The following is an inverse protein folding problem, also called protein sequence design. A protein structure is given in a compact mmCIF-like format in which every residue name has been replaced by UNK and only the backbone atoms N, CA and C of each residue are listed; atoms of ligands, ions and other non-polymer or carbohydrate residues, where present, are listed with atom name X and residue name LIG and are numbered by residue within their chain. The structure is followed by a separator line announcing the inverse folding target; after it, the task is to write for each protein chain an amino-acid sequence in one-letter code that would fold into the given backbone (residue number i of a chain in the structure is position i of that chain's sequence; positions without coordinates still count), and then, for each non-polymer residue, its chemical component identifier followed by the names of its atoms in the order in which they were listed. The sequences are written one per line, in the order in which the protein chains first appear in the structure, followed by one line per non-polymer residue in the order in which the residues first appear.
data_IF_451840353616
#
_entry.id   IF_451840353616
#
_cell.length_a   1.000
_cell.length_b   1.000
_cell.length_c   1.000
_cell.angle_alpha   90.00
_cell.angle_beta   90.00
_cell.angle_gamma   90.00
#
_symmetry.space_group_name_H-M   'P 1'
#
loop_
_entity.id
_entity.type
_entity.pdbx_description
1 polymer ?
#
# COMPACT_ATOMS: atom_id res chain seq x y z
N UNK A 1 -26.62 36.29 18.28
CA UNK A 1 -26.89 34.89 19.06
C UNK A 1 -25.43 34.06 18.05
N UNK A 2 -24.71 33.29 18.96
CA UNK A 2 -23.27 33.15 18.69
C UNK A 2 -23.70 32.31 17.32
N UNK A 3 -22.06 31.49 16.98
CA UNK A 3 -22.00 31.01 15.61
C UNK A 3 -21.61 29.53 16.39
N UNK A 4 -22.61 28.80 15.92
CA UNK A 4 -21.87 27.33 16.19
C UNK A 4 -20.58 26.85 14.97
N UNK A 5 -19.71 26.41 15.36
CA UNK A 5 -18.69 26.25 14.69
C UNK A 5 -19.43 24.46 14.66
N UNK A 6 -19.35 24.14 13.03
CA UNK A 6 -19.92 22.62 13.24
C UNK A 6 -18.23 22.09 13.31
N UNK A 7 -17.83 20.94 14.20
CA UNK A 7 -16.97 20.39 14.27
C UNK A 7 -17.33 18.76 13.93
N UNK A 8 -16.80 17.97 13.10
CA UNK A 8 -17.18 16.66 12.42
C UNK A 8 -16.99 16.06 13.94
N UNK A 9 -18.33 15.48 14.66
CA UNK A 9 -18.05 14.64 15.87
C UNK A 9 -17.80 13.56 15.00
N UNK A 10 -17.23 12.50 15.58
CA UNK A 10 -16.89 11.11 14.98
C UNK A 10 -17.88 10.65 15.38
N UNK A 11 -18.74 10.01 14.71
CA UNK A 11 -19.72 8.66 15.32
C UNK A 11 -19.24 7.80 15.90
N UNK A 12 -19.00 7.47 17.22
CA UNK A 12 -18.69 6.40 18.09
C UNK A 12 -19.19 5.14 17.42
N UNK A 13 -18.70 4.39 16.88
CA UNK A 13 -19.76 2.90 16.66
C UNK A 13 -19.37 2.35 18.27
N UNK A 14 -20.77 2.65 18.87
CA UNK A 14 -20.81 1.74 20.26
C UNK A 14 -21.25 0.83 19.42
N UNK A 15 -20.59 -0.22 19.40
CA UNK A 15 -21.43 -1.75 19.51
C UNK A 15 -22.21 -2.15 21.05
N UNK A 16 -23.42 -1.46 21.05
CA UNK A 16 -24.29 -1.96 22.37
C UNK A 16 -24.42 -3.57 22.43
N UNK A 17 -23.33 -3.72 23.61
CA UNK A 17 -23.59 -4.95 23.91
C UNK A 17 -24.69 -5.48 24.59
N UNK A 18 -24.91 -6.32 23.96
CA UNK A 18 -26.69 -6.98 24.65
C UNK A 18 -26.32 -7.11 26.09
N UNK A 19 -27.01 -6.66 26.62
CA UNK A 19 -27.24 -6.78 28.10
C UNK A 19 -27.00 -8.36 29.03
N UNK A 20 -27.67 -8.84 28.04
CA UNK A 20 -27.58 -10.55 28.42
C UNK A 20 -26.94 -11.24 28.33
N UNK A 21 -25.97 -10.90 27.97
CA UNK A 21 -24.37 -12.13 28.03
C UNK A 21 -23.65 -11.32 29.28
N UNK A 22 -23.72 -10.44 29.58
CA UNK A 22 -22.91 -10.06 30.97
C UNK A 22 -23.22 -10.73 32.21
N UNK A 23 -24.53 -11.18 31.93
CA UNK A 23 -25.24 -12.05 33.51
C UNK A 23 -24.49 -13.59 33.32
N UNK A 24 -24.52 -13.76 32.14
CA UNK A 24 -23.96 -15.72 31.96
C UNK A 24 -22.39 -15.43 31.81
N UNK A 25 -21.49 -14.46 32.10
CA UNK A 25 -20.09 -14.78 32.20
C UNK A 25 -19.31 -15.50 33.46
N UNK A 26 -18.53 -16.60 33.70
CA UNK A 26 -18.42 -16.71 34.77
C UNK A 26 -17.35 -15.56 35.86
N UNK A 27 -17.36 -15.86 37.13
CA UNK A 27 -17.22 -15.06 37.55
C UNK A 27 -15.30 -14.93 37.53
N UNK A 28 -14.79 -15.67 37.68
CA UNK A 28 -13.24 -16.25 37.15
C UNK A 28 -13.09 -15.44 36.30
N UNK A 29 -13.63 -15.16 34.83
CA UNK A 29 -13.30 -14.13 33.88
C UNK A 29 -13.27 -12.95 34.13
N UNK A 30 -14.03 -12.34 35.18
CA UNK A 30 -14.42 -11.18 35.42
C UNK A 30 -13.54 -10.73 36.33
N UNK A 31 -12.71 -11.73 37.29
CA UNK A 31 -11.74 -11.24 38.10
C UNK A 31 -10.42 -11.07 37.32
N UNK A 32 -10.34 -11.95 36.24
CA UNK A 32 -9.00 -11.82 35.54
C UNK A 32 -8.90 -10.32 34.80
N UNK A 33 -10.34 -10.40 34.17
CA UNK A 33 -10.58 -8.98 33.41
C UNK A 33 -10.17 -7.76 34.39
N UNK A 34 -10.64 -7.49 35.53
CA UNK A 34 -10.18 -6.31 37.04
C UNK A 34 -8.96 -6.48 37.13
N UNK A 35 -8.18 -7.66 37.14
CA UNK A 35 -6.72 -8.10 37.33
C UNK A 35 -6.08 -7.04 36.53
N UNK A 36 -6.53 -7.07 35.09
CA UNK A 36 -5.74 -7.21 33.95
C UNK A 36 -5.64 -5.62 33.30
N UNK A 37 -6.98 -4.90 33.82
CA UNK A 37 -7.73 -3.73 33.77
C UNK A 37 -6.52 -2.52 33.89
N UNK A 38 -5.53 -2.53 34.55
CA UNK A 38 -4.61 -1.03 34.71
C UNK A 38 -3.42 -1.52 34.10
N UNK A 39 -3.05 -2.81 33.55
CA UNK A 39 -2.18 -3.39 32.27
C UNK A 39 -2.49 -2.35 30.81
N UNK A 40 -4.01 -2.74 30.50
CA UNK A 40 -4.87 -2.78 29.69
C UNK A 40 -4.82 -1.35 29.32
N UNK A 41 -5.28 -0.66 30.29
CA UNK A 41 -5.37 1.30 30.16
C UNK A 41 -3.62 1.72 29.76
N UNK A 42 -2.90 1.10 30.68
CA UNK A 42 -1.56 1.30 29.84
C UNK A 42 -0.99 1.12 28.91
N UNK A 43 -1.29 -0.02 28.42
CA UNK A 43 -1.17 -0.45 27.05
C UNK A 43 -1.91 0.39 25.39
N UNK A 44 -2.74 0.61 26.39
CA UNK A 44 -3.89 1.36 25.59
C UNK A 44 -3.26 2.71 25.27
N UNK A 45 -2.73 3.55 26.53
CA UNK A 45 -2.47 4.58 25.91
C UNK A 45 -0.57 5.04 25.25
N UNK A 46 0.11 3.92 25.81
CA UNK A 46 1.33 3.12 24.77
C UNK A 46 0.69 3.22 22.95
N UNK A 47 -0.11 2.13 22.94
CA UNK A 47 -0.71 1.71 21.46
C UNK A 47 -1.26 3.42 20.72
N UNK A 48 -1.40 4.42 21.62
CA UNK A 48 -2.48 5.75 21.46
C UNK A 48 -1.26 6.45 20.80
N UNK A 49 -0.44 6.75 21.18
CA UNK A 49 1.07 7.66 20.90
C UNK A 49 1.43 6.88 19.52
N UNK A 50 1.80 5.49 19.45
CA UNK A 50 2.43 4.84 18.25
C UNK A 50 1.37 5.02 17.20
N UNK A 51 -0.08 5.15 17.40
CA UNK A 51 -0.78 5.03 16.19
C UNK A 51 -1.35 6.09 15.85
N UNK A 52 -0.82 6.97 17.03
CA UNK A 52 -1.31 8.52 16.64
C UNK A 52 -2.76 8.69 17.11
N UNK A 53 -3.48 8.18 17.59
CA UNK A 53 -5.23 8.00 18.04
C UNK A 53 -5.30 8.70 19.36
N UNK A 54 -4.28 9.41 19.80
CA UNK A 54 -4.68 10.47 21.15
C UNK A 54 -5.77 11.57 20.74
N UNK A 55 -5.94 11.90 21.84
CA UNK A 55 -7.15 13.10 21.58
C UNK A 55 -6.89 14.49 20.96
N UNK A 56 -4.83 14.43 21.09
CA UNK A 56 -4.44 15.71 20.60
C UNK A 56 -2.64 15.47 19.91
N UNK A 57 -2.91 16.13 19.03
CA UNK A 57 -1.51 15.48 17.89
C UNK A 57 -0.73 16.09 18.51
N UNK A 58 -0.54 17.27 19.57
CA UNK A 58 0.31 17.53 19.66
C UNK A 58 1.55 17.05 20.62
N UNK A 59 0.54 16.20 21.30
CA UNK A 59 1.80 15.54 22.54
C UNK A 59 2.49 14.46 21.55
N UNK A 60 2.42 13.60 20.73
CA UNK A 60 2.92 12.89 19.66
C UNK A 60 4.00 13.28 18.85
N UNK A 61 3.69 15.12 18.41
CA UNK A 61 4.45 15.50 18.03
C UNK A 61 5.96 16.23 18.62
N UNK A 62 5.50 16.45 20.08
CA UNK A 62 6.62 16.68 20.88
C UNK A 62 7.43 15.49 21.88
N UNK A 63 6.96 14.71 21.39
CA UNK A 63 7.91 13.43 21.66
C UNK A 63 8.62 13.14 20.38
N UNK A 64 7.94 12.81 19.32
CA UNK A 64 9.03 12.86 18.23
C UNK A 64 9.79 14.26 17.70
N UNK A 65 9.71 15.04 18.17
CA UNK A 65 10.76 16.22 18.26
C UNK A 65 11.87 16.00 19.50
N UNK A 66 11.46 16.02 20.69
CA UNK A 66 12.49 15.24 21.31
C UNK A 66 13.54 14.00 21.09
N UNK A 67 12.64 13.30 20.85
CA UNK A 67 13.42 11.76 19.55
C UNK A 67 14.09 12.18 18.85
N UNK A 68 13.70 13.08 18.33
CA UNK A 68 14.71 13.80 16.96
C UNK A 68 15.85 14.49 17.19
N UNK A 69 16.21 15.02 18.26
CA UNK A 69 17.22 16.19 19.01
C UNK A 69 18.19 15.01 19.52
N UNK A 70 17.72 13.62 20.43
CA UNK A 70 18.57 13.05 20.91
C UNK A 70 18.97 12.15 20.02
N UNK A 71 18.63 11.87 18.55
CA UNK A 71 19.34 10.82 17.78
C UNK A 71 20.25 11.89 16.95
N UNK A 72 20.36 12.71 16.59
CA UNK A 72 20.63 13.75 16.17
C UNK A 72 22.11 14.18 16.73
N UNK A 73 21.91 14.03 18.23
CA UNK A 73 23.06 14.53 19.11
C UNK A 73 23.34 13.06 19.56
N UNK A 74 23.38 12.22 18.95
CA UNK A 74 23.52 10.72 20.24
C UNK A 74 25.04 10.65 20.45
N UNK A 75 25.95 11.32 19.53
CA UNK A 75 27.40 10.77 19.88
C UNK A 75 27.88 11.68 20.75
N UNK A 76 27.52 13.33 20.92
CA UNK A 76 28.16 14.43 22.34
C UNK A 76 27.72 13.88 23.29
N UNK A 77 26.28 12.64 23.50
CA UNK A 77 25.66 12.77 25.05
C UNK A 77 25.64 11.49 25.40
N UNK A 78 25.68 10.37 24.89
CA UNK A 78 25.63 8.74 25.13
C UNK A 78 25.82 8.39 26.84
N UNK A 79 27.15 8.90 26.77
CA UNK A 79 27.65 8.43 28.61
C UNK A 79 26.53 9.32 29.24
N UNK A 80 26.09 10.29 28.91
CA UNK A 80 25.38 11.15 30.39
C UNK A 80 23.76 10.91 30.02
N UNK A 81 23.45 10.78 28.96
CA UNK A 81 22.16 10.81 28.48
C UNK A 81 21.58 9.48 28.72
N UNK A 82 22.24 8.32 28.45
CA UNK A 82 21.70 6.75 28.28
C UNK A 82 21.31 6.53 29.83
N UNK A 83 22.04 6.83 30.76
CA UNK A 83 21.61 6.20 32.09
C UNK A 83 20.57 7.29 32.86
N UNK A 84 20.67 8.08 32.14
CA UNK A 84 19.56 9.13 32.84
C UNK A 84 18.19 8.84 32.06
N UNK A 85 18.10 8.70 31.19
CA UNK A 85 17.11 8.00 29.97
C UNK A 85 16.43 7.01 30.57
N UNK A 86 17.46 5.86 30.85
CA UNK A 86 17.04 4.28 31.67
C UNK A 86 16.55 4.57 32.77
N UNK A 87 16.94 5.41 33.90
CA UNK A 87 16.33 5.97 35.03
C UNK A 87 15.10 6.37 34.97
N UNK A 88 15.14 7.41 34.22
CA UNK A 88 13.19 8.35 33.91
C UNK A 88 12.91 7.22 33.53
N UNK A 89 12.87 6.21 32.15
CA UNK A 89 11.97 5.88 31.91
C UNK A 89 11.54 4.78 32.88
N UNK A 90 12.16 4.03 33.52
CA UNK A 90 12.40 3.19 35.08
C UNK A 90 11.28 4.18 35.93
N UNK A 91 11.61 5.28 36.01
CA UNK A 91 10.69 5.83 37.06
C UNK A 91 9.44 6.17 36.73
N UNK A 92 9.45 6.72 35.45
CA UNK A 92 8.10 6.77 34.46
C UNK A 92 7.03 5.42 34.50
N UNK A 93 8.20 4.60 34.46
CA UNK A 93 7.27 3.36 34.50
C UNK A 93 6.64 2.31 35.45
N UNK A 94 7.51 2.66 36.47
CA UNK A 94 7.57 2.45 37.82
C UNK A 94 6.44 3.92 38.45
N UNK A 95 5.96 5.11 38.68
CA UNK A 95 5.32 5.88 38.76
C UNK A 95 3.96 5.70 37.94
N UNK A 96 4.13 4.89 36.41
CA UNK A 96 2.71 5.04 35.55
C UNK A 96 1.81 4.10 36.46
N UNK A 97 2.49 2.60 36.85
CA UNK A 97 2.24 1.41 37.05
C UNK A 97 1.48 1.82 38.51
N UNK A 98 2.57 2.38 39.56
CA UNK A 98 1.76 2.81 40.75
C UNK A 98 0.30 3.68 40.56
N UNK A 99 0.96 4.61 39.89
CA UNK A 99 -0.15 5.88 39.62
C UNK A 99 -1.83 4.85 39.02
N UNK A 100 -1.43 3.99 38.19
CA UNK A 100 -2.89 2.77 37.98
C UNK A 100 -3.31 2.16 39.14
N UNK A 101 -2.36 2.02 39.93
CA UNK A 101 -2.68 0.69 41.11
C UNK A 101 -2.93 1.89 42.24
N UNK A 102 -2.67 3.21 42.72
CA UNK A 102 -3.23 4.03 43.76
C UNK A 102 -4.68 4.72 43.07
N UNK A 103 -4.97 5.05 41.68
CA UNK A 103 -6.18 5.70 40.74
C UNK A 103 -7.07 4.48 41.29
N UNK A 104 -6.41 3.10 41.44
CA UNK A 104 -7.78 2.14 41.53
C UNK A 104 -7.69 1.92 42.96
N UNK A 105 -6.62 2.47 44.17
CA UNK A 105 -7.09 2.23 45.26
C UNK A 105 -7.30 3.78 45.96
N UNK A 106 -7.34 4.77 45.82
CA UNK A 106 -7.76 6.23 46.76
C UNK A 106 -8.62 6.49 46.40
N UNK A 107 -9.18 6.41 44.68
CA UNK A 107 -10.63 6.86 44.34
C UNK A 107 -11.82 5.93 44.81
N UNK A 108 -12.01 6.46 45.53
CA UNK A 108 -14.02 6.17 46.43
C UNK A 108 -15.02 5.52 45.39
N UNK A 109 -14.65 5.98 43.69
CA UNK A 109 -15.04 5.86 42.84
C UNK A 109 -15.47 3.96 42.57
N UNK A 110 -16.18 3.34 42.32
CA UNK A 110 -16.80 1.89 42.32
C UNK A 110 -16.19 1.50 41.27
N UNK A 111 -15.63 0.15 41.94
CA UNK A 111 -15.01 -0.79 40.76
C UNK A 111 -15.06 -0.52 39.50
N UNK A 112 -14.20 -0.40 38.69
CA UNK A 112 -14.40 -0.23 37.18
C UNK A 112 -15.69 -1.04 36.35
N UNK A 113 -17.00 -0.36 36.36
CA UNK A 113 -17.66 -1.17 35.33
C UNK A 113 -17.41 -2.60 34.32
N UNK A 114 -17.70 -3.48 34.48
CA UNK A 114 -17.48 -4.53 33.38
C UNK A 114 -17.60 -4.02 31.68
N UNK A 115 -18.49 -2.74 31.71
CA UNK A 115 -18.72 -2.15 30.14
C UNK A 115 -17.21 -1.38 30.21
N UNK A 116 -17.09 -0.55 31.24
CA UNK A 116 -15.60 0.30 30.51
C UNK A 116 -14.24 -0.87 30.73
N UNK A 117 -14.42 -1.54 31.14
CA UNK A 117 -13.30 -2.79 30.85
C UNK A 117 -13.19 -3.27 29.72
N UNK A 118 -14.51 -3.55 28.95
CA UNK A 118 -14.60 -3.99 28.02
C UNK A 118 -14.77 -2.92 27.02
N UNK A 119 -14.90 -1.75 26.85
CA UNK A 119 -14.60 -0.86 26.18
C UNK A 119 -13.07 -0.36 25.90
N UNK A 120 -12.27 -0.52 26.81
CA UNK A 120 -10.95 -0.08 26.92
C UNK A 120 -10.29 -1.80 26.06
N UNK A 121 -10.87 -2.28 26.38
CA UNK A 121 -10.30 -3.76 26.04
C UNK A 121 -10.81 -3.88 23.83
N UNK A 122 -11.91 -3.04 23.68
CA UNK A 122 -12.20 -3.25 22.11
C UNK A 122 -11.63 -1.93 21.70
N UNK A 123 -11.05 -0.76 22.16
CA UNK A 123 -10.28 0.00 21.66
C UNK A 123 -8.83 -0.31 22.07
N UNK A 124 -8.24 -1.15 22.84
CA UNK A 124 -6.91 -1.32 22.60
C UNK A 124 -6.77 -2.55 21.52
N UNK A 125 -7.85 -4.03 21.28
CA UNK A 125 -8.13 -4.58 19.76
C UNK A 125 -8.17 -3.63 18.97
N UNK A 126 -8.97 -2.60 18.51
CA UNK A 126 -9.07 -1.74 17.65
C UNK A 126 -7.81 -1.14 17.42
N UNK A 127 -6.95 -0.86 18.14
CA UNK A 127 -5.46 0.16 17.92
C UNK A 127 -4.73 -1.11 17.29
N UNK A 128 -4.75 -2.27 18.14
CA UNK A 128 -3.97 -3.64 17.88
C UNK A 128 -3.68 -3.70 16.26
N UNK A 129 -5.02 -4.25 15.85
CA UNK A 129 -5.74 -4.40 14.93
C UNK A 129 -5.03 -3.41 13.45
N UNK A 130 -5.65 -2.07 14.12
CA UNK A 130 -4.27 -1.29 12.87
C UNK A 130 -2.76 -1.26 13.13
N UNK A 131 -2.20 -2.28 13.57
CA UNK A 131 -0.72 -2.54 13.70
C UNK A 131 -0.79 -3.32 12.54
N UNK A 132 -1.27 -4.72 12.43
CA UNK A 132 -1.76 -5.80 12.14
C UNK A 132 -2.22 -6.06 11.14
N UNK A 133 -2.76 -4.94 10.72
CA UNK A 133 -3.91 -4.62 9.50
C UNK A 133 -3.05 -4.13 8.57
N UNK A 134 -1.52 -4.17 8.65
CA UNK A 134 -0.61 -3.43 7.77
C UNK A 134 -0.75 -4.74 6.75
N UNK A 135 -0.65 -4.02 5.54
CA UNK A 135 -1.20 -4.79 4.15
C UNK A 135 -0.23 -6.35 3.64
N UNK A 136 0.64 -6.64 4.83
CA UNK A 136 1.17 -7.79 4.72
C UNK A 136 0.56 -8.98 4.38
N UNK A 137 -0.70 -9.33 3.76
CA UNK A 137 -1.43 -10.25 3.01
C UNK A 137 -1.32 -9.99 1.81
N UNK A 138 -1.23 -8.34 1.39
CA UNK A 138 -1.14 -7.97 -0.52
C UNK A 138 0.69 -8.15 -0.62
N UNK A 139 1.42 -7.63 0.90
CA UNK A 139 2.76 -7.70 0.26
C UNK A 139 3.24 -9.33 0.18
N UNK A 140 2.25 -10.25 1.02
CA UNK A 140 3.37 -11.58 1.00
C UNK A 140 2.94 -12.56 -0.42
N UNK A 141 2.40 -11.84 -1.42
CA UNK A 141 2.24 -12.52 -2.48
C UNK A 141 3.62 -12.72 -2.78
N UNK A 142 3.71 -14.03 -3.48
CA UNK A 142 5.45 -14.42 -3.57
C UNK A 142 5.64 -13.93 -4.81
N UNK A 143 5.06 -13.55 -5.94
CA UNK A 143 5.59 -12.74 -7.55
C UNK A 143 6.27 -10.88 -6.77
N UNK A 144 5.39 -10.45 -6.44
CA UNK A 144 5.88 -9.23 -5.34
C UNK A 144 6.49 -8.77 -4.95
N UNK A 145 7.09 -10.14 -3.89
CA UNK A 145 8.49 -10.35 -3.28
C UNK A 145 9.50 -10.27 -4.10
N UNK A 146 9.32 -11.28 -5.07
CA UNK A 146 10.52 -11.47 -5.85
C UNK A 146 10.88 -10.09 -6.81
N UNK A 147 9.70 -9.85 -7.26
CA UNK A 147 10.29 -8.35 -7.98
C UNK A 147 10.81 -7.32 -7.66
N UNK A 148 10.47 -6.91 -5.96
CA UNK A 148 10.91 -6.56 -4.78
C UNK A 148 12.33 -6.88 -4.59
N UNK A 149 12.85 -8.10 -4.24
CA UNK A 149 14.17 -8.36 -3.85
C UNK A 149 14.94 -8.28 -5.59
N UNK A 150 14.96 -8.86 -6.60
CA UNK A 150 15.31 -8.71 -7.92
C UNK A 150 15.60 -7.09 -8.02
N UNK A 151 15.08 -6.18 -7.88
CA UNK A 151 15.16 -4.77 -8.12
C UNK A 151 16.28 -3.90 -6.79
N UNK A 152 15.86 -4.70 -5.26
CA UNK A 152 16.35 -3.76 -4.30
C UNK A 152 17.85 -4.21 -4.60
N UNK A 153 18.23 -5.69 -4.88
CA UNK A 153 19.35 -6.25 -5.39
C UNK A 153 20.65 -5.79 -6.57
N UNK A 154 19.55 -5.22 -7.61
CA UNK A 154 20.16 -4.89 -8.80
C UNK A 154 20.48 -2.86 -7.95
N UNK A 155 19.49 -2.47 -7.16
CA UNK A 155 19.53 -1.12 -6.63
C UNK A 155 20.58 -1.09 -5.44
N UNK A 156 20.86 -2.18 -4.71
CA UNK A 156 21.84 -2.34 -3.99
C UNK A 156 23.07 -1.43 -3.54
N UNK A 157 23.92 -1.44 -5.20
CA UNK A 157 24.90 -1.01 -5.10
C UNK A 157 25.08 1.15 -4.77
N UNK A 158 23.86 1.50 -5.52
CA UNK A 158 23.75 2.75 -6.28
C UNK A 158 23.37 3.48 -4.57
N UNK A 159 22.80 2.42 -3.62
CA UNK A 159 22.24 2.68 -2.41
C UNK A 159 23.26 2.89 -1.55
N UNK A 160 24.51 2.21 -1.17
CA UNK A 160 25.22 1.55 -0.80
C UNK A 160 26.50 2.84 -0.94
N UNK A 161 26.63 3.70 -2.61
CA UNK A 161 27.66 4.42 -3.03
C UNK A 161 26.74 5.79 -2.60
N UNK A 162 25.21 5.86 -2.62
CA UNK A 162 24.46 6.94 -1.83
C UNK A 162 24.59 7.47 -0.31
N UNK A 163 24.38 6.43 0.46
CA UNK A 163 24.97 6.09 1.68
C UNK A 163 26.37 6.28 2.41
N UNK A 164 27.00 5.72 1.39
CA UNK A 164 28.49 6.59 1.62
C UNK A 164 28.76 8.05 1.39
N UNK A 165 28.56 8.43 0.63
CA UNK A 165 28.21 9.81 0.59
C UNK A 165 27.51 10.98 0.93
N UNK A 166 26.07 10.87 1.05
CA UNK A 166 25.47 11.72 1.51
C UNK A 166 25.07 11.16 2.58
N UNK A 167 24.84 10.42 3.68
CA UNK A 167 23.96 9.85 4.76
C UNK A 167 25.08 9.28 5.78
N UNK A 168 24.94 10.16 6.78
CA UNK A 168 25.34 9.56 8.34
C UNK A 168 24.80 8.26 8.63
N UNK A 169 24.97 7.50 9.86
CA UNK A 169 24.18 6.23 10.00
C UNK A 169 23.53 7.24 11.11
N UNK A 170 23.59 8.00 11.84
CA UNK A 170 22.66 8.51 13.00
C UNK A 170 21.57 9.10 12.35
N UNK A 171 21.49 10.30 11.07
CA UNK A 171 20.27 10.46 9.98
C UNK A 171 19.85 9.53 9.54
N UNK A 172 20.70 8.41 8.80
CA UNK A 172 19.68 7.45 8.46
C UNK A 172 18.78 6.81 9.74
N UNK A 173 19.14 6.31 10.59
CA UNK A 173 18.28 5.74 11.85
C UNK A 173 16.98 7.08 12.09
N UNK A 174 17.46 8.17 11.93
CA UNK A 174 16.23 9.54 12.23
C UNK A 174 15.87 9.10 11.25
N UNK A 175 16.17 9.26 9.83
CA UNK A 175 15.02 9.22 8.93
C UNK A 175 13.79 8.03 8.96
N UNK A 176 14.57 6.76 8.76
CA UNK A 176 13.39 5.47 8.99
C UNK A 176 12.98 5.64 9.85
N UNK A 177 13.02 5.85 11.67
CA UNK A 177 11.81 6.03 12.41
C UNK A 177 11.26 7.24 12.36
N UNK A 178 11.44 8.14 11.66
CA UNK A 178 10.41 9.34 11.08
C UNK A 178 9.26 8.44 10.32
N UNK A 179 9.65 8.23 9.63
CA UNK A 179 9.05 7.05 8.52
C UNK A 179 8.10 6.02 9.21
N UNK A 180 8.50 5.37 9.83
CA UNK A 180 7.58 4.72 10.69
C UNK A 180 6.64 5.62 11.63
N UNK A 181 7.14 6.28 12.30
CA UNK A 181 6.48 6.94 13.52
C UNK A 181 5.31 7.36 12.97
N UNK A 182 5.33 8.35 12.20
CA UNK A 182 4.83 9.41 11.17
C UNK A 182 3.58 8.57 10.34
N UNK A 183 3.62 7.22 10.00
CA UNK A 183 3.13 6.44 9.06
C UNK A 183 1.63 6.28 9.18
N UNK A 184 1.36 5.95 10.58
CA UNK A 184 -0.30 6.26 11.11
C UNK A 184 -1.08 7.92 11.96
N UNK A 185 -0.02 8.76 11.21
CA UNK A 185 -0.35 10.32 11.52
C UNK A 185 -2.02 10.46 10.72
N UNK A 186 -2.24 11.04 10.90
CA UNK A 186 -3.06 11.47 10.05
C UNK A 186 -2.92 13.56 9.12
N UNK A 187 -2.21 13.79 9.45
CA UNK A 187 -1.75 14.51 8.37
C UNK A 187 -0.34 14.34 7.46
N UNK A 188 0.03 13.36 8.31
CA UNK A 188 0.81 12.65 7.26
C UNK A 188 0.45 11.65 6.20
N UNK A 189 -0.41 10.93 6.74
CA UNK A 189 -1.46 10.20 5.41
C UNK A 189 -2.25 11.20 4.40
N UNK A 190 -2.77 12.39 4.60
CA UNK A 190 -3.19 13.43 3.84
C UNK A 190 -1.85 13.70 2.95
N UNK A 191 -0.30 14.29 3.13
CA UNK A 191 0.68 14.66 3.16
C UNK A 191 0.90 13.49 1.71
N UNK A 192 0.98 11.95 2.41
CA UNK A 192 1.48 11.48 1.53
C UNK A 192 0.51 10.79 0.28
N UNK A 193 -0.90 11.05 0.56
CA UNK A 193 -1.67 10.54 -0.40
C UNK A 193 -2.13 12.29 -1.55
N UNK A 194 -1.44 13.12 -0.76
CA UNK A 194 -1.30 14.19 -1.86
C UNK A 194 -0.41 14.13 -2.68
N UNK A 195 1.07 13.76 -1.98
CA UNK A 195 2.41 13.29 -2.60
C UNK A 195 1.78 12.05 -4.14
N UNK A 196 1.31 10.97 -3.99
CA UNK A 196 1.00 9.71 -4.63
C UNK A 196 0.03 10.07 -6.01
N UNK A 197 -0.38 11.76 -6.09
CA UNK A 197 -1.36 12.29 -7.25
C UNK A 197 0.60 12.93 -8.14
N UNK A 198 1.21 13.55 -7.46
CA UNK A 198 2.35 13.97 -8.74
C UNK A 198 3.02 12.56 -9.46
N UNK A 199 2.78 12.31 -10.59
CA UNK A 199 3.80 12.12 -11.92
C UNK A 199 5.28 11.32 -11.48
N UNK A 200 5.78 12.39 -11.05
CA UNK A 200 7.12 11.91 -11.08
C UNK A 200 7.29 10.75 -10.01
N UNK A 201 6.93 11.17 -8.74
CA UNK A 201 6.37 10.37 -7.71
C UNK A 201 6.64 8.56 -7.91
N UNK A 202 5.04 8.79 -8.70
CA UNK A 202 4.39 7.18 -8.94
C UNK A 202 5.29 6.79 -10.40
N UNK A 203 6.17 7.17 -10.88
CA UNK A 203 7.41 7.01 -11.86
C UNK A 203 8.76 6.41 -11.07
N UNK A 204 8.72 7.28 -10.15
CA UNK A 204 10.08 7.15 -9.35
C UNK A 204 9.71 5.74 -8.60
N UNK A 205 8.86 5.69 -7.98
CA UNK A 205 7.96 4.44 -7.65
C UNK A 205 7.83 3.20 -8.38
N UNK A 206 7.36 3.04 -9.47
CA UNK A 206 7.24 1.97 -10.47
C UNK A 206 9.43 1.72 -10.70
N UNK A 207 9.80 2.86 -11.00
CA UNK A 207 11.32 2.07 -11.21
C UNK A 207 11.63 1.22 -9.60
N UNK A 208 11.43 1.92 -8.46
CA UNK A 208 11.51 1.32 -7.33
C UNK A 208 11.53 -0.17 -7.24
N UNK A 209 10.10 0.23 -7.60
CA UNK A 209 9.21 -1.13 -7.08
C UNK A 209 9.33 -2.22 -8.08
N UNK A 210 9.63 -2.09 -9.03
CA UNK A 210 9.40 -2.81 -10.23
C UNK A 210 7.70 -3.03 -10.62
N UNK A 211 6.89 -2.25 -9.62
CA UNK A 211 5.60 -2.69 -10.33
C UNK A 211 4.82 -1.54 -11.87
N UNK A 212 4.36 -1.82 -12.32
CA UNK A 212 3.59 -0.98 -12.94
C UNK A 212 2.19 -0.36 -12.59
N UNK A 213 2.60 0.63 -12.31
CA UNK A 213 1.36 1.60 -11.78
C UNK A 213 0.83 2.41 -12.97
N UNK A 214 -0.53 2.38 -13.08
CA UNK A 214 -1.29 2.61 -14.44
C UNK A 214 -1.18 4.37 -14.24
N UNK A 215 -0.76 4.85 -15.29
CA UNK A 215 -0.11 6.30 -14.48
C UNK A 215 -1.72 7.36 -15.06
N UNK A 216 -2.36 6.74 -16.08
CA UNK A 216 -3.99 7.71 -15.72
C UNK A 216 -4.82 6.45 -16.82
N UNK A 217 -5.85 6.22 -15.57
CA UNK A 217 -6.53 5.30 -16.30
C UNK A 217 -7.78 5.74 -16.85
N UNK A 218 -8.09 7.29 -16.98
CA UNK A 218 -8.87 8.28 -17.43
C UNK A 218 -8.15 8.81 -19.07
N UNK A 219 -6.89 8.47 -19.80
CA UNK A 219 -6.86 8.58 -21.09
C UNK A 219 -6.74 6.78 -21.75
N UNK A 220 -6.91 6.07 -21.12
CA UNK A 220 -7.43 4.52 -20.91
C UNK A 220 -8.68 4.32 -21.01
N UNK A 221 -9.50 4.90 -20.63
CA UNK A 221 -10.87 5.04 -20.79
C UNK A 221 -11.49 5.66 -21.91
N UNK A 222 -10.80 7.08 -21.94
CA UNK A 222 -11.01 7.38 -23.31
C UNK A 222 -11.12 7.04 -24.47
N UNK A 223 -9.47 6.50 -24.32
CA UNK A 223 -8.88 5.44 -25.80
C UNK A 223 -10.18 4.06 -25.89
N UNK A 224 -10.70 3.33 -24.55
CA UNK A 224 -11.66 2.57 -25.14
C UNK A 224 -13.29 2.97 -25.45
N UNK A 225 -13.68 4.29 -24.98
CA UNK A 225 -14.75 4.55 -25.61
C UNK A 225 -14.61 5.13 -26.52
N UNK A 226 -13.61 5.81 -27.53
CA UNK A 226 -13.15 6.07 -28.52
C UNK A 226 -13.04 4.93 -29.64
N UNK A 227 -12.49 3.46 -29.69
CA UNK A 227 -12.35 2.59 -30.09
C UNK A 227 -13.47 2.09 -30.68
N UNK A 228 -14.75 2.48 -30.44
CA UNK A 228 -16.35 2.47 -30.98
C UNK A 228 -16.75 3.34 -31.40
N UNK A 229 -16.73 4.10 -32.44
CA UNK A 229 -17.50 5.02 -33.22
C UNK A 229 -18.48 4.64 -34.50
N UNK A 230 -17.75 3.20 -34.71
CA UNK A 230 -18.62 2.44 -35.38
C UNK A 230 -19.81 1.17 -35.61
N UNK A 231 -19.49 0.05 -34.93
CA UNK A 231 -20.62 -0.37 -34.35
C UNK A 231 -21.42 -0.60 -32.61
N UNK A 232 -21.83 0.59 -32.48
CA UNK A 232 -22.70 0.35 -31.17
C UNK A 232 -24.15 -0.45 -31.28
N UNK A 233 -24.16 -1.39 -30.83
CA UNK A 233 -25.36 -1.83 -30.45
C UNK A 233 -26.56 -1.24 -29.87
N UNK A 234 -26.34 -0.76 -28.84
CA UNK A 234 -26.77 0.51 -27.93
C UNK A 234 -26.32 1.64 -27.59
N UNK A 235 -26.94 2.17 -26.59
CA UNK A 235 -26.19 3.59 -25.70
C UNK A 235 -25.65 3.20 -24.30
N UNK A 236 -25.80 1.84 -24.34
CA UNK A 236 -25.51 1.14 -23.24
C UNK A 236 -24.27 -0.10 -23.35
N UNK A 237 -24.55 -0.72 -24.22
CA UNK A 237 -23.60 -2.04 -24.70
C UNK A 237 -22.80 -1.69 -25.93
N UNK A 238 -21.82 -1.65 -25.86
CA UNK A 238 -20.57 -1.04 -26.50
C UNK A 238 -19.39 -2.70 -27.50
N UNK A 239 -19.45 -2.96 -28.64
CA UNK A 239 -18.59 -4.25 -29.14
C UNK A 239 -17.49 -3.37 -29.27
N UNK A 240 -16.33 -3.79 -28.18
CA UNK A 240 -14.98 -3.45 -28.49
C UNK A 240 -13.78 -4.32 -28.73
N UNK A 241 -13.05 -3.87 -29.99
CA UNK A 241 -12.03 -4.48 -30.48
C UNK A 241 -11.04 -4.26 -29.69
N UNK A 242 -10.02 -5.81 -28.94
CA UNK A 242 -8.91 -4.77 -28.13
C UNK A 242 -7.54 -5.75 -28.96
N UNK A 243 -6.43 -4.72 -28.84
CA UNK A 243 -5.58 -5.21 -29.54
C UNK A 243 -4.20 -5.31 -28.36
N UNK A 244 -3.62 -6.77 -28.79
CA UNK A 244 -2.35 -7.14 -28.10
C UNK A 244 -2.03 -7.35 -29.56
N UNK A 245 -0.28 -7.22 -28.53
CA UNK A 245 0.70 -6.99 -29.32
C UNK A 245 1.85 -8.22 -28.75
N UNK A 246 1.78 -9.54 -29.11
CA UNK A 246 2.74 -10.59 -29.08
C UNK A 246 4.13 -9.97 -29.71
N UNK A 247 5.28 -10.08 -28.43
CA UNK A 247 6.61 -9.52 -29.33
C UNK A 247 7.31 -11.11 -28.99
N UNK A 248 8.58 -11.43 -29.94
CA UNK A 248 8.98 -12.38 -29.64
C UNK A 248 10.57 -11.95 -30.03
N UNK A 249 11.59 -12.90 -29.26
CA UNK A 249 13.09 -12.52 -29.41
C UNK A 249 13.46 -13.86 -29.98
N UNK A 250 14.64 -13.58 -30.99
CA UNK A 250 15.63 -14.69 -31.34
C UNK A 250 16.60 -15.41 -30.57
N UNK A 251 16.73 -16.82 -30.02
CA UNK A 251 17.99 -16.85 -29.13
C UNK A 251 18.51 -18.06 -29.50
N UNK A 252 20.30 -17.70 -29.58
CA UNK A 252 21.20 -18.69 -30.48
C UNK A 252 20.85 -20.08 -29.86
N UNK A 253 20.38 -21.20 -30.64
CA UNK A 253 20.54 -22.53 -30.60
C UNK A 253 19.39 -22.41 -30.11
N UNK A 254 17.94 -21.65 -29.85
CA UNK A 254 16.70 -22.31 -29.18
C UNK A 254 15.72 -21.94 -30.04
N UNK A 255 16.02 -20.52 -31.24
CA UNK A 255 15.70 -20.12 -32.62
C UNK A 255 13.97 -18.84 -31.09
N UNK A 256 13.06 -18.84 -31.94
CA UNK A 256 12.02 -17.63 -31.31
C UNK A 256 11.35 -18.09 -30.18
N UNK A 257 11.76 -17.95 -28.90
CA UNK A 257 11.04 -17.19 -27.69
C UNK A 257 10.34 -16.01 -27.11
N UNK A 258 9.25 -16.15 -26.40
CA UNK A 258 8.47 -14.90 -25.85
C UNK A 258 9.51 -14.60 -24.63
N UNK A 259 10.73 -15.00 -24.32
CA UNK A 259 11.48 -14.19 -23.09
C UNK A 259 12.08 -13.08 -23.65
N UNK A 260 11.61 -12.14 -23.08
CA UNK A 260 12.39 -11.02 -23.20
C UNK A 260 13.84 -11.02 -22.49
N UNK A 261 14.58 -9.47 -23.11
CA UNK A 261 15.89 -9.48 -22.03
C UNK A 261 14.80 -8.48 -20.68
N UNK A 262 15.83 -8.85 -19.21
CA UNK A 262 15.38 -7.94 -18.30
C UNK A 262 15.66 -6.90 -18.31
N UNK A 263 15.82 -5.80 -19.14
CA UNK A 263 16.22 -4.29 -19.44
C UNK A 263 15.64 -3.78 -20.49
N UNK A 264 14.87 -4.77 -21.49
CA UNK A 264 13.80 -4.22 -22.32
C UNK A 264 12.71 -4.23 -22.00
N UNK A 265 12.24 -2.95 -22.48
CA UNK A 265 11.20 -2.50 -21.88
C UNK A 265 9.82 -2.70 -22.21
N UNK A 266 10.05 -3.65 -23.16
CA UNK A 266 9.00 -4.35 -24.03
C UNK A 266 8.43 -5.93 -23.02
N UNK A 267 7.44 -6.12 -23.11
CA UNK A 267 7.16 -7.44 -22.58
C UNK A 267 6.82 -7.99 -23.66
N UNK A 268 6.27 -9.37 -22.98
CA UNK A 268 6.04 -10.85 -24.30
C UNK A 268 4.93 -10.25 -24.84
N UNK A 269 4.09 -9.99 -24.07
CA UNK A 269 2.65 -9.42 -25.01
C UNK A 269 2.71 -7.58 -24.29
N UNK A 270 1.83 -7.12 -25.12
CA UNK A 270 1.95 -5.58 -24.21
C UNK A 270 0.43 -5.31 -25.07
N UNK A 271 -0.65 -4.62 -24.69
CA UNK A 271 -2.08 -3.56 -24.66
C UNK A 271 -1.79 -2.38 -25.47
N UNK A 272 -2.18 -2.26 -26.23
CA UNK A 272 -1.79 -0.86 -26.80
C UNK A 272 -2.52 0.13 -26.14
N UNK A 273 -4.12 -0.60 -25.73
CA UNK A 273 -5.02 0.03 -25.10
C UNK A 273 -5.27 0.63 -23.79
N UNK A 274 -4.44 -0.45 -23.21
CA UNK A 274 -4.31 -0.56 -21.73
C UNK A 274 -3.11 0.14 -21.14
N UNK A 275 -2.32 0.47 -22.21
CA UNK A 275 -0.64 0.64 -21.72
C UNK A 275 -0.07 -0.80 -21.09
N UNK A 276 -0.33 -2.01 -21.09
CA UNK A 276 0.08 -3.27 -19.82
C UNK A 276 0.84 -4.00 -20.29
N UNK A 277 1.88 -4.38 -19.92
CA UNK A 277 2.28 -5.56 -20.00
C UNK A 277 2.17 -7.10 -19.81
N UNK A 278 2.01 -7.96 -20.56
CA UNK A 278 2.40 -9.37 -19.59
C UNK A 278 3.13 -10.72 -20.37
N UNK A 279 3.06 -11.30 -19.34
CA UNK A 279 4.57 -12.48 -19.89
C UNK A 279 3.01 -13.50 -20.46
N UNK A 280 2.07 -13.57 -20.25
CA UNK A 280 1.02 -14.67 -20.51
C UNK A 280 -0.02 -14.40 -20.70
N UNK A 281 -0.78 -14.73 -22.03
CA UNK A 281 -2.45 -14.29 -22.39
C UNK A 281 -3.03 -14.65 -21.36
N UNK A 282 -3.49 -15.41 -20.25
CA UNK A 282 -4.29 -15.84 -18.96
C UNK A 282 -4.02 -14.59 -18.20
N UNK A 283 -2.84 -13.76 -17.68
CA UNK A 283 -2.92 -12.85 -16.81
C UNK A 283 -3.58 -11.08 -17.52
N UNK A 284 -4.00 -11.36 -18.47
CA UNK A 284 -4.95 -10.06 -19.20
C UNK A 284 -5.87 -10.11 -18.46
N UNK A 285 -6.17 -8.80 -17.92
CA UNK A 285 -7.01 -8.47 -16.90
C UNK A 285 -7.65 -7.53 -17.67
N UNK A 286 -9.25 -7.27 -17.88
CA UNK A 286 -9.84 -6.35 -18.50
C UNK A 286 -9.90 -4.85 -17.35
N UNK A 287 -9.36 -3.58 -18.33
CA UNK A 287 -9.06 -2.50 -17.14
C UNK A 287 -10.49 -2.18 -16.40
N UNK A 288 -10.72 -0.99 -15.55
CA UNK A 288 -11.50 -0.93 -14.53
C UNK A 288 -12.19 0.30 -15.21
N UNK A 289 -13.26 0.74 -15.53
CA UNK A 289 -13.86 1.85 -16.19
C UNK A 289 -14.20 2.62 -14.60
N UNK A 290 -13.43 4.01 -14.30
CA UNK A 290 -13.84 4.38 -13.01
C UNK A 290 -15.02 5.61 -13.30
N UNK A 291 -15.66 5.98 -14.70
CA UNK A 291 -16.97 6.30 -14.73
C UNK A 291 -17.91 5.83 -14.84
N UNK A 292 -17.47 4.29 -14.21
CA UNK A 292 -18.87 3.38 -14.69
C UNK A 292 -18.01 2.09 -14.29
N UNK A 293 -18.61 2.16 -12.53
CA UNK A 293 -17.95 1.20 -11.66
C UNK A 293 -19.09 -0.23 -12.28
N UNK A 294 -19.81 -0.48 -12.41
CA UNK A 294 -20.19 -1.56 -12.67
C UNK A 294 -20.42 -2.11 -14.18
N UNK A 295 -19.52 -1.86 -14.84
CA UNK A 295 -19.47 -2.50 -16.04
C UNK A 295 -18.95 -3.79 -16.12
N UNK A 296 -19.45 -3.96 -17.27
CA UNK A 296 -18.76 -5.42 -17.42
C UNK A 296 -18.55 -6.15 -18.68
N UNK A 297 -17.62 -6.94 -18.37
CA UNK A 297 -17.19 -7.07 -19.61
C UNK A 297 -17.24 -8.53 -19.87
N UNK A 298 -17.62 -9.03 -21.26
CA UNK A 298 -17.96 -9.95 -22.00
C UNK A 298 -17.12 -10.47 -23.21
N UNK A 299 -16.42 -11.77 -23.32
CA UNK A 299 -16.09 -12.11 -24.63
C UNK A 299 -16.71 -12.57 -24.97
N UNK A 300 -16.76 -11.71 -26.85
CA UNK A 300 -17.65 -12.61 -27.49
C UNK A 300 -17.26 -13.49 -28.41
N UNK A 301 -15.44 -13.28 -28.87
CA UNK A 301 -14.59 -14.34 -29.58
C UNK A 301 -13.96 -15.16 -28.44
N UNK A 302 -13.86 -16.60 -28.94
CA UNK A 302 -13.45 -17.55 -27.56
C UNK A 302 -11.97 -17.32 -27.82
N UNK A 303 -11.16 -16.83 -28.75
CA UNK A 303 -9.95 -16.79 -28.57
C UNK A 303 -9.23 -15.71 -29.23
N UNK A 304 -7.76 -15.50 -28.94
CA UNK A 304 -7.24 -14.46 -29.95
C UNK A 304 -6.89 -14.68 -31.06
N UNK A 305 -7.34 -13.73 -31.72
CA UNK A 305 -7.14 -13.97 -34.01
C UNK A 305 -5.97 -13.20 -33.85
N UNK A 306 -4.97 -13.41 -34.67
CA UNK A 306 -3.65 -12.80 -35.37
C UNK A 306 -4.44 -12.49 -36.54
N UNK A 307 -3.98 -10.76 -36.63
CA UNK A 307 -4.35 -9.74 -36.97
C UNK A 307 -3.02 -9.90 -38.52
N UNK A 308 -3.23 -10.67 -39.45
CA UNK A 308 -1.70 -10.57 -40.05
C UNK A 308 -0.59 -11.96 -39.56
N UNK A 309 0.07 -10.99 -40.40
CA UNK A 309 1.84 -12.27 -40.38
C UNK A 309 3.09 -11.20 -39.14
N UNK A 310 3.54 -12.28 -39.17
CA UNK A 310 4.86 -11.91 -38.18
C UNK A 310 5.60 -10.24 -39.03
N UNK A 311 5.92 -9.46 -38.43
CA UNK A 311 6.75 -7.90 -38.68
C UNK A 311 8.08 -8.11 -37.49
N UNK A 312 9.02 -8.73 -38.56
CA UNK A 312 10.17 -8.68 -38.38
C UNK A 312 11.70 -7.54 -38.02
N UNK A 313 12.50 -6.98 -36.92
CA UNK A 313 12.81 -6.15 -36.60
C UNK A 313 14.58 -6.49 -36.55
N UNK A 314 15.03 -5.08 -36.24
CA UNK A 314 16.59 -5.70 -35.84
C UNK A 314 16.81 -5.55 -34.23
N UNK A 315 17.54 -5.22 -33.71
CA UNK A 315 17.92 -5.92 -31.88
C UNK A 315 17.60 -4.53 -31.42
N UNK A 316 16.83 -3.58 -31.78
CA UNK A 316 16.13 -2.18 -31.62
C UNK A 316 14.70 -2.25 -31.61
N UNK A 317 14.23 -3.05 -32.26
CA UNK A 317 12.74 -3.02 -32.65
C UNK A 317 12.39 -2.04 -33.63
N UNK A 318 13.60 -1.34 -35.04
CA UNK A 318 13.60 -0.90 -35.82
C UNK A 318 13.68 -1.41 -37.31
N UNK A 319 13.34 -1.31 -38.23
CA UNK A 319 13.45 -1.48 -39.94
C UNK A 319 11.96 -2.74 -39.70
N UNK A 320 11.16 -2.28 -39.63
CA UNK A 320 10.18 -3.22 -39.68
C UNK A 320 10.14 -3.91 -41.20
N UNK A 321 10.33 -5.42 -41.18
CA UNK A 321 10.65 -5.81 -42.70
C UNK A 321 9.07 -7.12 -42.39
N UNK A 322 9.00 -7.74 -43.54
CA UNK A 322 7.25 -8.94 -43.39
C UNK A 322 8.44 -10.47 -43.39
N UNK A 323 9.42 -10.11 -43.89
CA UNK A 323 10.41 -11.54 -44.82
C UNK A 323 11.57 -11.44 -43.04
N UNK A 324 11.63 -13.08 -42.77
CA UNK A 324 12.42 -13.24 -42.08
C UNK A 324 14.01 -13.21 -42.35
N UNK A 325 15.36 -12.49 -41.77
CA UNK A 325 16.52 -12.41 -42.38
C UNK A 325 17.28 -12.87 -40.78
N UNK A 326 18.80 -13.10 -41.58
CA UNK A 326 19.90 -13.07 -40.16
C UNK A 326 19.99 -12.02 -39.60
N UNK A 327 19.61 -11.17 -39.92
CA UNK A 327 20.11 -9.79 -39.13
C UNK A 327 19.18 -9.41 -38.46
N UNK A 328 17.66 -10.19 -38.18
CA UNK A 328 16.35 -9.84 -37.77
C UNK A 328 16.23 -10.67 -36.24
N UNK A 329 16.41 -10.18 -35.06
CA UNK A 329 16.18 -10.38 -34.07
C UNK A 329 14.92 -10.78 -32.90
N UNK A 330 14.32 -9.51 -33.49
CA UNK A 330 13.15 -9.81 -32.31
C UNK A 330 11.95 -9.29 -33.89
N UNK A 331 10.92 -10.10 -33.26
CA UNK A 331 9.35 -10.10 -34.09
C UNK A 331 7.73 -9.20 -33.23
N UNK A 332 7.34 -8.99 -33.71
CA UNK A 332 6.28 -8.78 -33.59
C UNK A 332 5.13 -9.33 -34.19
N UNK A 333 3.48 -9.34 -33.31
CA UNK A 333 2.79 -9.61 -34.39
C UNK A 333 1.30 -9.24 -33.73
N UNK A 334 0.71 -8.44 -34.34
CA UNK A 334 -0.85 -8.18 -34.02
C UNK A 334 -1.98 -9.14 -33.30
N UNK A 335 -2.50 -9.07 -32.66
CA UNK A 335 -3.36 -9.91 -31.83
C UNK A 335 -5.08 -9.50 -31.74
N UNK A 336 -6.42 -9.84 -32.06
CA UNK A 336 -7.46 -8.91 -31.82
C UNK A 336 -7.90 -9.68 -31.27
N UNK A 337 -8.79 -9.80 -30.23
CA UNK A 337 -9.96 -10.22 -29.79
C UNK A 337 -11.19 -9.17 -29.63
N UNK A 338 -12.28 -9.32 -29.87
CA UNK A 338 -13.72 -8.50 -29.66
C UNK A 338 -14.60 -9.11 -28.54
N UNK A 339 -14.98 -7.88 -27.67
CA UNK A 339 -15.06 -8.20 -26.58
C UNK A 339 -16.51 -7.01 -26.48
N UNK A 340 -17.35 -7.55 -25.48
CA UNK A 340 -18.86 -6.34 -25.40
C UNK A 340 -18.19 -6.07 -24.00
N UNK A 341 -18.76 -4.83 -24.01
CA UNK A 341 -18.19 -4.11 -22.89
C UNK A 341 -20.38 -2.97 -22.48
N UNK A 342 -20.89 -3.72 -21.38
CA UNK A 342 -21.68 -3.38 -21.21
C UNK A 342 -21.68 -2.41 -19.90
N UNK A 343 -21.85 -1.07 -20.25
CA UNK A 343 -21.88 0.20 -19.33
C UNK A 343 -23.18 0.13 -18.60
N UNK A 344 -23.11 0.40 -17.05
CA UNK A 344 -23.96 0.67 -16.03
C UNK A 344 -23.41 1.30 -15.22
N UNK A 345 -24.10 2.65 -15.01
CA UNK A 345 -23.59 3.21 -13.88
C UNK A 345 -23.55 3.09 -12.83
#
# INVERSE_FOLDING_TARGET
MPGGTVYAQFVSFQREYPQSLLGDTPPEVIAALIAIYPVLVTANRILGFITWTTDSCYRNFVVFCLYSLLILHWNNYFLIVLPTIMALSFCCYAWFIRKSYVEFGESGHSSPTIEEVLNTLDNFTMRSSLIFDMNIKEMASKRKIRSLLTNLSVLTPLYSLFMKHHVSANTWIFMVSLIMYTYYSSPFMAMRQLLWRFKPLRYVAQVLTGEHYPLEDKDVEITILNLNTRESIDRNTKIAELHLVENQRRWLGVGWCSKMFLWEETPSYYSPDTKRGFDTLSQYEFPLLRNYPHSTWTWVDDSWRANGGWTYFDYHWQDGQQQDSLTRYTRRRLLKRKCLLSLRR
#
